data_IF_609638373529
#
_entry.id   IF_609638373529
#
_cell.length_a   1.000
_cell.length_b   1.000
_cell.length_c   1.000
_cell.angle_alpha   90.00
_cell.angle_beta   90.00
_cell.angle_gamma   90.00
#
_symmetry.space_group_name_H-M   'P 1'
#
loop_
_entity.id
_entity.type
_entity.pdbx_description
1 polymer ?
#
# COMPACT_ATOMS: atom_id res chain seq x y z
N UNK A 1 -0.01 16.49 -13.27
CA UNK A 1 -0.06 16.75 -12.22
C UNK A 1 0.62 15.97 -11.23
N UNK A 2 1.37 16.29 -10.21
CA UNK A 2 2.06 15.67 -9.19
C UNK A 2 1.90 14.75 -8.53
N UNK A 3 2.04 13.47 -8.79
CA UNK A 3 2.22 12.19 -7.50
C UNK A 3 2.44 12.59 -6.73
N UNK A 4 2.05 13.54 -5.55
CA UNK A 4 2.87 13.67 -4.56
C UNK A 4 2.23 12.28 -4.17
N UNK A 5 3.23 11.04 -3.69
CA UNK A 5 3.41 9.97 -3.28
C UNK A 5 2.96 10.37 -1.80
N UNK A 6 1.36 9.51 -1.22
CA UNK A 6 0.75 10.04 -0.08
C UNK A 6 1.69 9.18 1.13
N UNK A 7 2.68 10.00 1.48
CA UNK A 7 3.77 9.23 2.65
C UNK A 7 3.61 9.98 3.59
N UNK A 8 3.12 9.34 4.52
CA UNK A 8 2.50 9.56 6.32
C UNK A 8 3.55 10.75 6.60
N UNK A 9 3.75 11.72 6.91
CA UNK A 9 4.86 12.35 7.62
C UNK A 9 5.12 12.13 8.73
N UNK A 10 3.53 11.61 9.76
CA UNK A 10 3.76 11.52 10.90
C UNK A 10 4.40 9.83 10.98
N UNK A 11 4.45 9.26 12.52
CA UNK A 11 4.47 8.13 12.42
C UNK A 11 2.98 6.90 12.61
N UNK A 12 2.27 7.75 13.10
CA UNK A 12 1.18 7.50 13.10
C UNK A 12 -0.43 8.26 12.98
N UNK A 13 -0.85 8.16 11.93
CA UNK A 13 -2.09 8.42 11.38
C UNK A 13 -3.12 7.61 11.10
N UNK A 14 -4.29 8.56 11.89
CA UNK A 14 -5.80 8.23 11.58
C UNK A 14 -6.65 8.80 10.66
N UNK A 15 -7.37 8.84 9.70
CA UNK A 15 -8.54 9.81 9.06
C UNK A 15 -9.82 8.48 9.13
N UNK A 16 -10.79 9.50 9.21
CA UNK A 16 -12.12 8.62 8.54
C UNK A 16 -12.41 9.67 7.38
N UNK A 17 -12.76 9.00 6.25
CA UNK A 17 -12.63 9.36 4.65
C UNK A 17 -14.66 9.54 4.62
N UNK A 18 -14.75 10.78 4.41
CA UNK A 18 -16.30 10.68 4.23
C UNK A 18 -17.13 9.53 3.19
N UNK A 19 -18.21 9.33 2.75
CA UNK A 19 -18.81 8.82 1.50
C UNK A 19 -18.32 9.90 0.72
N UNK A 20 -17.10 9.28 -0.34
CA UNK A 20 -17.09 10.15 -1.64
C UNK A 20 -15.97 9.37 -2.29
N UNK A 21 -16.26 9.29 -3.82
CA UNK A 21 -15.21 8.86 -5.06
C UNK A 21 -14.23 8.61 -4.22
N UNK A 22 -13.54 7.25 -3.91
CA UNK A 22 -12.35 7.15 -3.92
C UNK A 22 -11.32 7.42 -5.17
N UNK A 23 -10.59 7.59 -5.50
CA UNK A 23 -9.20 8.06 -5.97
C UNK A 23 -8.03 7.92 -5.86
N UNK A 24 -7.25 6.90 -6.00
CA UNK A 24 -5.96 6.61 -5.45
C UNK A 24 -5.25 6.31 -6.85
N UNK A 25 -4.15 6.88 -7.31
CA UNK A 25 -3.03 6.29 -8.65
C UNK A 25 -2.44 5.17 -7.87
N UNK A 26 -2.13 4.53 -8.90
CA UNK A 26 -0.89 3.42 -7.78
C UNK A 26 0.28 4.31 -7.18
N UNK A 27 0.30 3.80 -6.24
CA UNK A 27 1.65 4.47 -5.26
C UNK A 27 1.47 2.85 -3.68
N UNK A 28 2.73 3.24 -3.12
CA UNK A 28 3.09 3.02 -1.98
C UNK A 28 4.01 3.79 -0.86
N UNK A 29 3.97 3.35 0.68
CA UNK A 29 4.49 4.18 1.57
C UNK A 29 5.09 3.27 2.23
N UNK A 30 6.07 3.66 2.88
CA UNK A 30 6.53 3.15 4.56
C UNK A 30 6.12 2.93 5.32
N UNK A 31 4.60 2.36 5.40
CA UNK A 31 3.52 2.47 6.64
C UNK A 31 3.16 0.81 6.65
N UNK A 32 2.82 0.68 7.56
CA UNK A 32 1.41 -0.18 7.52
C UNK A 32 0.52 0.79 7.74
N UNK A 33 -0.76 -0.11 6.63
CA UNK A 33 -2.32 0.38 6.49
C UNK A 33 -2.58 -0.32 7.37
N UNK A 34 -4.45 0.00 7.63
CA UNK A 34 -5.41 -0.76 7.94
C UNK A 34 -6.74 0.41 7.34
N UNK A 35 -7.45 -0.24 6.38
CA UNK A 35 -8.69 -0.19 5.88
C UNK A 35 -9.84 -0.47 6.51
N UNK A 36 -10.60 0.25 7.30
CA UNK A 36 -11.73 -0.66 7.63
C UNK A 36 -13.45 0.25 7.24
N UNK A 37 -13.85 -0.59 6.04
CA UNK A 37 -14.73 -0.31 5.34
C UNK A 37 -16.12 0.46 6.31
N UNK A 38 -16.79 1.36 6.10
CA UNK A 38 -17.95 1.78 7.08
C UNK A 38 -19.34 1.76 5.67
N UNK A 39 -18.80 2.07 4.86
CA UNK A 39 -19.75 2.41 3.74
C UNK A 39 -19.39 2.04 2.19
N UNK A 40 -20.27 1.78 1.52
CA UNK A 40 -20.20 1.22 0.02
C UNK A 40 -19.12 0.03 -0.44
N UNK A 41 -19.62 0.04 -1.75
CA UNK A 41 -18.45 -1.02 -1.95
C UNK A 41 -17.09 -0.78 -3.00
N UNK A 42 -16.21 -0.72 -3.04
CA UNK A 42 -14.76 -0.38 -3.79
C UNK A 42 -13.90 -1.47 -3.86
N UNK A 43 -13.04 -1.44 -5.08
CA UNK A 43 -11.89 -2.90 -5.23
C UNK A 43 -10.69 -1.95 -5.02
N UNK A 44 -9.82 -3.12 -4.51
CA UNK A 44 -8.30 -2.85 -4.09
C UNK A 44 -8.05 -3.46 -4.99
N UNK A 45 -6.61 -3.04 -5.63
CA UNK A 45 -5.24 -3.68 -6.22
C UNK A 45 -4.33 -3.65 -5.50
N UNK A 46 -3.68 -4.96 -4.92
CA UNK A 46 -2.47 -4.25 -3.69
C UNK A 46 -1.66 -5.86 -4.38
N UNK A 47 -0.58 -5.58 -4.34
CA UNK A 47 0.46 -5.81 -5.60
C UNK A 47 -0.04 -6.18 -6.57
N UNK A 48 -0.18 -8.02 -6.78
CA UNK A 48 -0.73 -8.90 -7.84
C UNK A 48 -1.96 -9.09 -8.11
N UNK A 49 -2.96 -8.58 -6.51
CA UNK A 49 -4.43 -9.11 -6.35
C UNK A 49 -5.37 -8.07 -5.94
N UNK A 50 -6.31 -8.83 -6.94
CA UNK A 50 -7.56 -7.68 -6.64
C UNK A 50 -8.32 -8.38 -5.60
N UNK A 51 -8.30 -7.32 -4.60
CA UNK A 51 -10.04 -7.33 -3.32
C UNK A 51 -11.31 -6.81 -3.78
N UNK A 52 -12.09 -7.51 -3.77
CA UNK A 52 -13.55 -6.94 -3.60
C UNK A 52 -13.89 -6.29 -2.00
N UNK A 53 -14.41 -5.14 -1.68
CA UNK A 53 -14.57 -4.60 -0.18
C UNK A 53 -15.74 -4.05 -0.32
N UNK A 54 -16.20 -4.96 0.63
CA UNK A 54 -17.69 -4.17 1.22
C UNK A 54 -17.70 -3.76 2.58
N UNK A 55 -18.96 -3.12 3.29
CA UNK A 55 -19.24 -2.38 4.22
C UNK A 55 -18.53 -3.54 5.35
N UNK A 56 -18.53 -3.12 6.44
CA UNK A 56 -17.56 -4.30 7.65
C UNK A 56 -16.47 -4.51 7.33
N UNK A 57 -15.87 -4.95 6.01
CA UNK A 57 -14.72 -5.41 5.83
C UNK A 57 -12.93 -4.40 6.01
N UNK A 58 -12.48 -5.52 6.64
CA UNK A 58 -10.72 -4.62 7.10
C UNK A 58 -9.70 -5.00 6.05
N UNK A 59 -9.32 -3.97 5.25
CA UNK A 59 -8.02 -4.63 4.74
C UNK A 59 -6.96 -4.18 5.20
N UNK A 60 -5.52 -5.14 5.46
CA UNK A 60 -4.53 -5.16 5.71
C UNK A 60 -3.60 -4.40 4.41
N UNK A 61 -2.65 -3.58 4.51
CA UNK A 61 -1.77 -3.87 3.39
C UNK A 61 -0.12 -3.60 4.35
N UNK A 62 0.89 -4.10 3.86
CA UNK A 62 2.23 -4.33 4.27
C UNK A 62 2.91 -2.98 3.99
N UNK A 63 3.66 -3.11 4.65
CA UNK A 63 4.72 -1.76 4.28
C UNK A 63 5.38 -2.07 2.69
N UNK A 64 5.39 -0.58 1.88
CA UNK A 64 6.15 -0.92 0.87
C UNK A 64 5.44 -1.73 -0.02
N UNK A 65 4.10 -2.08 0.19
CA UNK A 65 3.23 -2.60 -1.15
C UNK A 65 2.64 -1.84 -1.79
N UNK A 66 2.64 -1.71 -3.30
CA UNK A 66 2.15 -1.10 -4.36
C UNK A 66 0.68 -1.32 -4.32
N UNK A 67 -0.11 -0.33 -4.18
CA UNK A 67 -1.61 -0.55 -3.91
C UNK A 67 -2.65 1.00 -5.10
N UNK A 68 -3.67 0.79 -5.04
CA UNK A 68 -4.73 1.40 -5.78
C UNK A 68 -6.21 0.61 -5.28
N UNK A 69 -6.69 1.94 -4.84
CA UNK A 69 -8.61 1.81 -4.60
C UNK A 69 -9.16 2.43 -6.25
N UNK A 70 -9.96 1.71 -6.64
CA UNK A 70 -11.53 1.94 -8.01
C UNK A 70 -11.57 3.34 -7.31
N UNK A 71 -12.49 3.83 -7.99
CA UNK A 71 -13.31 5.18 -8.32
C UNK A 71 -14.49 5.14 -7.71
N UNK A 72 -15.18 4.06 -6.90
CA UNK A 72 -16.26 3.66 -6.25
C UNK A 72 -16.38 4.69 -5.09
N UNK A 73 -17.73 5.05 -4.89
CA UNK A 73 -17.87 5.40 -3.79
C UNK A 73 -17.83 4.89 -2.53
N UNK A 74 -17.18 5.43 -1.70
CA UNK A 74 -17.02 4.65 0.09
C UNK A 74 -16.57 5.64 0.78
N UNK A 75 -16.98 5.12 2.26
CA UNK A 75 -16.68 5.75 3.28
C UNK A 75 -15.79 4.79 4.06
N UNK A 76 -14.86 5.36 4.86
CA UNK A 76 -13.71 4.39 5.11
C UNK A 76 -13.09 4.84 6.69
N UNK A 77 -12.23 4.15 7.29
CA UNK A 77 -11.33 4.79 8.82
C UNK A 77 -9.82 4.07 7.30
N UNK A 78 -9.03 5.25 7.49
CA UNK A 78 -7.13 4.71 7.42
C UNK A 78 -6.43 4.79 8.38
N UNK A 79 -6.10 4.11 9.06
CA UNK A 79 -5.04 4.08 9.84
C UNK A 79 -3.53 4.04 9.44
N UNK A 80 -2.52 4.46 9.51
CA UNK A 80 -0.97 4.93 8.88
C UNK A 80 -0.12 4.61 9.73
N UNK A 81 0.45 3.75 9.98
CA UNK A 81 1.94 3.51 11.15
C UNK A 81 2.90 2.67 10.83
N UNK A 82 3.69 3.52 10.78
CA UNK A 82 5.34 3.26 10.55
C UNK A 82 5.82 2.02 11.22
N UNK A 83 7.17 1.35 11.02
CA UNK A 83 7.79 0.09 11.55
C UNK A 83 8.32 1.07 12.65
N UNK A 84 8.82 2.02 13.08
CA UNK A 84 9.32 2.92 13.59
C UNK A 84 8.26 2.83 14.70
N UNK A 85 7.16 3.49 14.84
CA UNK A 85 5.64 3.47 15.92
C UNK A 85 5.83 2.43 16.45
N UNK A 86 5.48 1.10 15.69
CA UNK A 86 4.87 -0.49 16.49
C UNK A 86 6.04 -0.59 17.43
N UNK A 87 7.46 -0.82 16.42
CA UNK A 87 8.79 -1.21 17.20
C UNK A 87 8.59 -0.97 18.37
N UNK A 88 8.25 0.51 19.11
CA UNK A 88 8.50 0.95 20.38
C UNK A 88 7.73 0.12 21.43
N UNK A 89 7.01 -0.47 20.77
CA UNK A 89 5.98 -1.67 21.93
C UNK A 89 5.74 -2.41 21.53
N UNK A 90 5.91 -2.86 20.46
CA UNK A 90 6.19 -4.53 20.09
C UNK A 90 7.45 -5.14 19.76
N UNK A 91 7.85 -6.09 20.09
CA UNK A 91 9.17 -7.16 19.43
C UNK A 91 9.06 -7.78 18.36
N UNK A 92 9.89 -7.48 17.39
CA UNK A 92 9.88 -7.76 15.77
C UNK A 92 9.26 -9.12 15.75
N UNK A 93 9.64 -10.47 15.83
CA UNK A 93 8.64 -11.75 16.36
C UNK A 93 7.04 -11.52 16.73
N UNK A 94 6.70 -10.77 17.73
CA UNK A 94 5.53 -10.44 17.78
C UNK A 94 4.74 -9.72 16.99
N UNK A 95 5.25 -8.61 16.51
CA UNK A 95 4.62 -7.81 15.00
C UNK A 95 4.45 -8.64 14.29
N UNK A 96 5.77 -9.34 13.55
CA UNK A 96 5.54 -9.97 12.32
C UNK A 96 4.58 -11.48 12.56
N UNK A 97 3.89 -11.55 13.72
CA UNK A 97 3.17 -12.49 13.95
C UNK A 97 1.37 -12.24 13.53
N UNK A 98 1.43 -10.85 13.84
CA UNK A 98 0.41 -9.91 14.04
C UNK A 98 0.01 -9.09 12.87
N UNK A 99 1.08 -8.72 12.54
CA UNK A 99 1.27 -8.26 10.49
C UNK A 99 1.02 -8.90 9.78
N UNK A 100 2.24 -9.90 9.52
CA UNK A 100 2.45 -10.29 8.35
C UNK A 100 3.18 -9.74 7.51
N UNK A 101 3.75 -10.52 6.28
CA UNK A 101 4.15 -9.61 4.99
C UNK A 101 3.03 -9.76 3.80
N UNK A 102 1.89 -10.39 3.92
CA UNK A 102 1.10 -10.02 2.91
C UNK A 102 -0.04 -9.70 3.09
N UNK A 103 -0.49 -9.15 1.93
CA UNK A 103 -1.75 -8.12 2.28
C UNK A 103 -2.92 -9.22 2.62
N UNK A 104 -3.82 -8.66 3.29
CA UNK A 104 -5.26 -9.72 3.64
C UNK A 104 -6.46 -8.72 3.98
N UNK A 105 -7.34 -9.48 3.53
CA UNK A 105 -9.14 -8.91 3.93
C UNK A 105 -9.93 -10.02 4.92
N UNK A 106 -9.80 -9.00 6.27
CA UNK A 106 -10.97 -9.61 6.96
C UNK A 106 -12.43 -9.26 7.08
N UNK A 107 -13.07 -10.54 6.96
CA UNK A 107 -14.29 -10.33 7.08
C UNK A 107 -14.91 -10.64 8.30
N UNK A 108 -15.61 -9.94 9.56
CA UNK A 108 -15.83 -10.01 10.59
C UNK A 108 -17.97 -10.62 10.62
N UNK A 109 -17.53 -11.31 11.57
CA UNK A 109 -19.20 -11.71 11.79
C UNK A 109 -19.87 -10.07 12.35
N UNK A 110 -20.74 -10.22 12.59
CA UNK A 110 -21.78 -8.75 13.08
C UNK A 110 -21.30 -8.28 14.25
N UNK A 111 -20.68 -9.25 15.74
CA UNK A 111 -20.57 -9.15 16.36
C UNK A 111 -18.75 -8.10 16.82
N UNK A 112 -18.05 -8.68 15.64
CA UNK A 112 -16.64 -8.19 15.38
C UNK A 112 -16.52 -6.64 14.69
N UNK A 113 -17.83 -7.38 13.76
CA UNK A 113 -17.65 -5.64 12.89
C UNK A 113 -18.14 -4.67 14.00
N UNK A 114 -19.12 -4.48 14.66
CA UNK A 114 -19.68 -3.68 16.20
C UNK A 114 -18.36 -3.34 16.80
N UNK A 115 -17.57 -4.15 16.77
CA UNK A 115 -16.40 -4.19 17.89
C UNK A 115 -14.85 -3.18 17.34
N UNK A 116 -14.81 -3.87 15.99
CA UNK A 116 -14.09 -2.92 15.01
C UNK A 116 -14.37 -1.26 14.84
N UNK A 117 -15.86 -1.44 15.00
CA UNK A 117 -16.63 0.05 14.27
C UNK A 117 -16.02 0.80 15.86
N UNK A 118 -16.47 0.04 16.80
CA UNK A 118 -16.07 0.60 18.20
C UNK A 118 -15.10 1.21 18.83
N UNK A 119 -13.87 0.25 18.46
CA UNK A 119 -12.42 0.56 18.59
C UNK A 119 -11.98 2.14 17.81
N UNK A 120 -12.20 1.36 16.31
CA UNK A 120 -11.99 2.88 15.11
C UNK A 120 -12.74 4.04 15.69
N UNK A 121 -13.42 3.99 15.98
CA UNK A 121 -14.31 5.20 16.81
C UNK A 121 -13.60 6.33 17.71
N UNK A 122 -13.48 4.85 18.74
CA UNK A 122 -12.17 5.54 19.74
C UNK A 122 -10.89 5.70 19.85
N UNK A 123 -9.94 4.77 18.66
CA UNK A 123 -8.91 5.54 18.50
C UNK A 123 -9.04 6.91 17.42
N UNK A 124 -9.61 7.13 16.53
CA UNK A 124 -10.24 8.30 15.71
C UNK A 124 -10.70 9.58 16.77
N UNK A 125 -11.30 9.74 17.61
CA UNK A 125 -11.75 10.34 18.50
C UNK A 125 -10.30 10.83 19.34
N UNK A 126 -9.51 10.19 20.30
CA UNK A 126 -8.19 9.83 20.90
C UNK A 126 -7.43 10.65 19.86
N UNK A 127 -7.47 10.32 18.48
CA UNK A 127 -6.28 11.05 17.45
C UNK A 127 -6.71 12.45 17.33
N UNK A 128 -7.74 12.58 17.40
CA UNK A 128 -8.37 14.53 17.39
C UNK A 128 -8.46 15.06 17.99
N UNK A 129 -8.41 14.63 19.51
CA UNK A 129 -8.34 15.51 20.55
C UNK A 129 -6.81 15.57 21.01
N UNK A 130 -5.82 14.48 20.88
CA UNK A 130 -4.47 14.80 21.04
C UNK A 130 -3.81 15.99 19.58
N UNK A 131 -4.72 15.93 18.67
CA UNK A 131 -4.34 17.16 17.47
C UNK A 131 -4.74 18.28 18.22
N UNK A 132 -6.10 18.36 18.56
CA UNK A 132 -6.49 19.56 19.30
C UNK A 132 -6.02 20.46 20.43
N UNK A 133 -5.39 19.62 21.31
CA UNK A 133 -4.50 19.55 22.77
C UNK A 133 -3.48 18.89 22.66
N UNK A 134 -2.21 18.91 22.00
CA UNK A 134 -1.04 18.50 21.74
C UNK A 134 -0.32 18.27 23.66
N UNK A 135 -0.41 19.52 24.42
CA UNK A 135 0.37 19.17 25.84
C UNK A 135 -0.56 18.16 26.28
N UNK A 136 -1.57 17.74 26.03
CA UNK A 136 -1.97 16.02 26.59
C UNK A 136 -2.03 15.23 25.95
N UNK A 137 -1.21 15.35 24.76
CA UNK A 137 -1.28 13.71 23.52
C UNK A 137 -0.66 12.85 24.64
N UNK A 138 -0.89 11.66 24.08
CA UNK A 138 -0.19 10.22 24.75
C UNK A 138 -0.36 8.99 23.93
N UNK A 139 0.86 8.90 23.55
CA UNK A 139 0.98 8.13 22.59
C UNK A 139 0.13 6.30 22.82
N UNK A 140 0.38 5.93 24.60
CA UNK A 140 0.47 4.76 24.79
C UNK A 140 -1.64 4.51 24.92
N UNK A 141 -2.38 5.61 24.30
CA UNK A 141 -3.71 5.50 24.26
C UNK A 141 -4.31 5.15 22.82
N UNK A 142 -3.09 5.88 22.12
CA UNK A 142 -3.21 5.15 20.24
C UNK A 142 -2.87 3.91 20.47
N UNK A 143 -1.85 3.46 20.80
CA UNK A 143 -1.11 2.27 21.04
C UNK A 143 -2.07 1.17 21.29
N UNK A 144 -2.92 1.63 22.56
CA UNK A 144 -4.10 0.65 23.01
C UNK A 144 -4.85 0.27 22.02
N UNK A 145 -5.56 1.43 21.79
CA UNK A 145 -6.49 0.61 20.41
C UNK A 145 -6.01 0.35 19.58
N UNK A 146 -5.16 0.31 18.92
CA UNK A 146 -4.38 -0.25 17.89
C UNK A 146 -4.16 -1.79 18.26
N UNK A 147 -3.66 -2.21 19.53
CA UNK A 147 -3.47 -3.10 19.89
C UNK A 147 -4.47 -4.02 19.74
N UNK A 148 -5.90 -3.49 20.66
CA UNK A 148 -6.98 -4.19 20.60
C UNK A 148 -7.15 -4.46 19.02
N UNK A 149 -7.34 -3.52 18.19
CA UNK A 149 -7.48 -3.95 16.80
C UNK A 149 -6.61 -5.01 16.11
N UNK A 150 -5.69 -5.17 16.50
CA UNK A 150 -4.49 -5.92 15.69
C UNK A 150 -4.70 -7.36 16.62
N UNK A 151 -5.21 -6.94 17.90
CA UNK A 151 -5.54 -8.27 18.90
C UNK A 151 -6.81 -9.35 18.32
N UNK A 152 -7.93 -8.98 18.37
CA UNK A 152 -8.95 -8.96 17.71
C UNK A 152 -8.73 -9.73 16.11
N UNK A 153 -8.29 -8.88 15.01
CA UNK A 153 -8.06 -9.80 14.14
C UNK A 153 -7.32 -10.88 14.39
N UNK A 154 -6.16 -10.97 14.85
CA UNK A 154 -5.44 -11.80 15.64
C UNK A 154 -6.00 -13.17 15.70
N UNK A 155 -7.48 -12.87 16.67
CA UNK A 155 -7.74 -14.16 17.68
C UNK A 155 -8.92 -14.51 16.95
N UNK A 156 -9.84 -13.91 15.94
CA UNK A 156 -10.82 -14.28 15.20
C UNK A 156 -10.29 -15.30 14.54
N UNK A 157 -11.57 -16.44 14.77
CA UNK A 157 -11.62 -17.48 13.08
C UNK A 157 -11.95 -16.99 12.18
N UNK A 158 -11.11 -16.46 11.30
CA UNK A 158 -11.19 -15.53 10.02
C UNK A 158 -11.55 -16.09 8.71
N UNK A 159 -12.16 -15.77 7.96
CA UNK A 159 -12.90 -15.86 6.70
C UNK A 159 -12.52 -15.13 5.57
N UNK A 160 -10.73 -15.60 5.61
CA UNK A 160 -10.47 -14.79 4.31
C UNK A 160 -11.25 -15.06 3.16
N UNK A 161 -11.60 -13.75 2.24
CA UNK A 161 -11.80 -14.19 0.99
C UNK A 161 -11.07 -14.35 0.02
N UNK A 162 -10.62 -15.18 -0.67
CA UNK A 162 -9.55 -14.51 -1.93
C UNK A 162 -10.00 -13.97 -2.66
N UNK A 163 -8.88 -13.44 -3.35
CA UNK A 163 -9.52 -12.41 -4.30
C UNK A 163 -9.82 -12.44 -5.34
N UNK A 164 -10.89 -11.51 -6.39
CA UNK A 164 -11.81 -11.63 -6.81
C UNK A 164 -11.00 -12.82 -8.34
N UNK A 165 -11.32 -13.65 -8.28
CA UNK A 165 -10.46 -14.76 -9.26
C UNK A 165 -8.91 -14.78 -9.74
N UNK A 166 -8.33 -15.65 -9.27
CA UNK A 166 -7.01 -16.22 -9.97
C UNK A 166 -6.88 -16.55 -10.92
N UNK A 167 -8.14 -16.33 -11.59
CA UNK A 167 -8.21 -16.61 -12.70
C UNK A 167 -7.85 -15.06 -14.08
N UNK A 168 -8.30 -14.29 -13.40
CA UNK A 168 -8.13 -13.26 -14.32
C UNK A 168 -6.47 -13.04 -14.94
N UNK A 169 -6.92 -12.99 -16.46
CA UNK A 169 -4.95 -13.09 -17.19
C UNK A 169 -4.59 -11.52 -16.88
N UNK A 170 -5.52 -10.67 -16.33
CA UNK A 170 -4.37 -9.09 -15.75
C UNK A 170 -4.13 -9.37 -14.04
N UNK A 171 -4.06 -10.20 -13.08
CA UNK A 171 -3.45 -10.67 -12.14
C UNK A 171 -2.07 -11.45 -12.67
N UNK A 172 -2.46 -12.26 -13.79
CA UNK A 172 -1.40 -13.16 -14.36
C UNK A 172 -0.02 -12.41 -14.69
N UNK A 173 -0.29 -11.32 -15.21
CA UNK A 173 0.21 -10.49 -15.91
C UNK A 173 1.07 -9.63 -14.86
N UNK A 174 0.53 -8.93 -14.10
CA UNK A 174 0.98 -8.36 -13.11
C UNK A 174 1.87 -9.09 -12.33
N UNK A 175 1.63 -10.06 -11.74
CA UNK A 175 2.27 -11.08 -10.90
C UNK A 175 3.76 -11.46 -11.55
N UNK A 176 3.82 -11.45 -13.00
CA UNK A 176 4.64 -11.43 -14.35
C UNK A 176 6.18 -10.40 -14.31
N UNK A 177 5.13 -9.19 -14.25
CA UNK A 177 5.31 -8.56 -14.21
C UNK A 177 6.63 -7.19 -12.79
N UNK A 178 5.73 -8.39 -11.52
CA UNK A 178 6.20 -7.80 -9.87
C UNK A 178 7.42 -8.80 -10.09
N UNK A 179 7.47 -9.60 -10.62
CA UNK A 179 8.68 -10.69 -10.38
C UNK A 179 9.74 -10.72 -11.29
N UNK A 180 9.60 -9.91 -12.38
CA UNK A 180 10.69 -9.94 -13.31
C UNK A 180 11.03 -8.28 -13.71
N UNK A 181 10.27 -7.61 -13.13
CA UNK A 181 10.67 -5.89 -13.49
C UNK A 181 11.85 -5.40 -13.87
N UNK A 182 13.42 -6.10 -13.31
CA UNK A 182 14.11 -5.65 -13.67
C UNK A 182 14.67 -6.12 -14.91
N UNK A 183 13.99 -7.22 -15.38
CA UNK A 183 14.31 -7.68 -16.94
C UNK A 183 13.26 -7.20 -17.75
N UNK A 184 11.85 -6.74 -17.26
CA UNK A 184 11.08 -5.94 -18.50
C UNK A 184 11.22 -4.26 -18.22
N UNK A 185 11.56 -4.67 -20.36
CA UNK A 185 12.09 -3.41 -20.72
C UNK A 185 10.58 -2.83 -21.80
N UNK A 186 9.90 -3.42 -22.13
CA UNK A 186 8.59 -2.74 -23.08
C UNK A 186 7.16 -4.03 -22.99
N UNK A 187 6.25 -3.24 -23.45
CA UNK A 187 4.94 -3.70 -23.32
C UNK A 187 5.09 -4.84 -24.63
N UNK A 188 5.91 -4.59 -25.66
CA UNK A 188 5.38 -5.87 -26.67
C UNK A 188 6.36 -7.01 -26.06
N UNK A 189 7.51 -7.08 -25.10
CA UNK A 189 7.57 -8.21 -24.74
C UNK A 189 6.68 -9.05 -24.13
N UNK A 190 5.76 -8.53 -23.53
CA UNK A 190 4.67 -8.90 -22.04
C UNK A 190 3.68 -9.15 -23.05
N UNK A 191 3.01 -8.10 -23.92
CA UNK A 191 2.31 -9.06 -25.07
C UNK A 191 2.75 -10.15 -25.88
N UNK A 192 4.20 -10.12 -26.10
CA UNK A 192 4.31 -11.54 -26.74
C UNK A 192 4.34 -13.01 -25.41
N UNK A 193 4.85 -12.55 -24.70
CA UNK A 193 4.82 -13.90 -23.57
C UNK A 193 3.83 -14.42 -23.00
N UNK A 194 2.62 -13.20 -23.26
CA UNK A 194 1.10 -13.66 -23.09
C UNK A 194 0.37 -13.81 -24.32
N UNK A 195 0.88 -13.99 -25.39
CA UNK A 195 -0.03 -14.51 -26.37
C UNK A 195 -0.99 -13.45 -27.07
N UNK A 196 -0.48 -11.95 -26.76
CA UNK A 196 -1.81 -11.41 -26.79
C UNK A 196 -1.43 -10.02 -27.45
N UNK A 197 -2.10 -9.36 -28.41
CA UNK A 197 -1.84 -8.12 -29.43
C UNK A 197 -1.25 -6.78 -27.86
N UNK A 198 -0.13 -6.17 -28.50
CA UNK A 198 -0.01 -4.94 -27.62
C UNK A 198 -1.21 -4.22 -27.08
N UNK A 199 -2.33 -3.65 -28.27
CA UNK A 199 -3.09 -3.41 -28.37
C UNK A 199 -4.52 -3.50 -27.20
N UNK A 200 -4.75 -4.65 -27.05
CA UNK A 200 -5.51 -5.42 -25.97
C UNK A 200 -4.51 -4.97 -24.87
N UNK A 201 -3.54 -5.89 -24.74
CA UNK A 201 -2.85 -4.99 -23.41
C UNK A 201 -2.58 -3.41 -23.13
N UNK A 202 -2.59 -2.76 -23.50
CA UNK A 202 -3.29 -1.43 -23.59
C UNK A 202 -4.10 -1.45 -22.67
N UNK A 203 -5.27 -1.75 -23.30
CA UNK A 203 -7.10 -1.52 -23.14
C UNK A 203 -6.71 -2.28 -21.71
N UNK A 204 -6.74 -3.65 -21.93
CA UNK A 204 -6.47 -4.30 -20.36
C UNK A 204 -6.07 -3.80 -19.01
N UNK A 205 -4.88 -2.69 -19.00
CA UNK A 205 -3.84 -1.84 -17.93
C UNK A 205 -4.82 -0.29 -18.01
N UNK A 206 -5.20 0.04 -19.03
CA UNK A 206 -6.55 1.47 -18.93
C UNK A 206 -7.66 0.97 -18.39
N UNK A 207 -8.39 -0.02 -18.58
CA UNK A 207 -9.50 -0.48 -17.93
C UNK A 207 -9.35 -1.43 -16.13
N UNK A 208 -7.98 -2.03 -15.95
CA UNK A 208 -7.56 -2.24 -14.77
C UNK A 208 -6.93 -2.06 -13.83
N UNK A 209 -6.48 -1.00 -14.48
CA UNK A 209 -5.35 -0.33 -14.00
C UNK A 209 -4.99 1.21 -13.67
N UNK A 210 -6.13 1.73 -14.96
CA UNK A 210 -6.08 3.26 -14.87
C UNK A 210 -5.14 3.72 -15.02
N UNK A 211 -3.49 3.23 -15.33
CA UNK A 211 -2.47 3.59 -15.50
C UNK A 211 -1.91 2.74 -16.74
N UNK A 212 -1.02 4.02 -17.36
CA UNK A 212 -0.16 2.92 -18.25
C UNK A 212 1.05 2.14 -17.72
N UNK A 213 1.01 0.96 -18.38
CA UNK A 213 2.44 0.06 -18.39
C UNK A 213 3.23 0.47 -17.73
N UNK A 214 3.96 1.43 -18.56
CA UNK A 214 5.09 2.13 -18.34
C UNK A 214 5.04 2.88 -16.62
N UNK A 215 4.04 3.49 -16.60
CA UNK A 215 3.74 4.18 -15.12
C UNK A 215 4.21 2.87 -13.71
N UNK A 216 3.27 1.92 -13.97
CA UNK A 216 2.78 1.25 -13.47
C UNK A 216 4.70 0.35 -13.29
N UNK A 217 5.53 0.27 -14.05
CA UNK A 217 6.63 -0.57 -14.16
C UNK A 217 7.72 0.22 -13.98
N UNK A 218 7.43 2.30 -13.56
CA UNK A 218 8.37 3.00 -12.61
C UNK A 218 7.87 2.40 -11.62
N UNK A 219 6.82 2.35 -10.94
CA UNK A 219 6.22 2.88 -9.86
C UNK A 219 6.92 1.15 -8.93
N UNK A 220 6.95 -0.15 -9.25
CA UNK A 220 7.72 -0.85 -9.02
C UNK A 220 9.41 -0.64 -9.49
N UNK A 221 9.71 -0.76 -10.31
CA UNK A 221 11.18 -0.05 -10.27
C UNK A 221 11.87 1.04 -8.80
N UNK A 222 11.20 2.46 -9.14
CA UNK A 222 11.13 3.06 -7.87
C UNK A 222 10.96 2.59 -6.57
N UNK A 223 9.93 2.25 -6.17
CA UNK A 223 9.95 1.08 -4.89
C UNK A 223 11.34 0.60 -4.46
N UNK A 224 11.79 -0.61 -5.49
CA UNK A 224 12.77 -1.80 -5.34
C UNK A 224 14.06 -0.17 -5.24
N UNK A 225 14.18 0.38 -5.73
CA UNK A 225 15.35 1.54 -5.60
C UNK A 225 14.88 2.35 -4.57
N UNK A 226 14.04 2.74 -3.77
CA UNK A 226 13.94 3.12 -2.11
C UNK A 226 14.55 2.60 -1.37
N UNK A 227 14.12 0.96 -1.46
CA UNK A 227 14.59 -0.21 -0.57
C UNK A 227 16.35 -0.20 -0.51
N UNK A 228 16.35 -0.40 -1.91
CA UNK A 228 18.14 -0.15 -2.17
C UNK A 228 18.70 0.91 -1.57
N UNK A 229 18.23 1.51 -1.64
CA UNK A 229 18.78 3.10 -0.97
C UNK A 229 19.01 3.25 0.57
N UNK A 230 17.80 2.60 1.23
CA UNK A 230 18.00 2.84 2.86
C UNK A 230 18.50 1.70 2.90
N UNK A 231 18.80 0.08 2.59
CA UNK A 231 19.56 -0.89 3.00
C UNK A 231 20.68 -1.06 2.99
N UNK A 232 21.52 0.08 1.70
CA UNK A 232 22.59 -0.19 1.03
C UNK A 232 23.20 0.88 0.99
N UNK A 233 24.84 0.68 0.67
CA UNK A 233 25.55 1.96 0.36
C UNK A 233 25.88 2.12 -0.87
N UNK A 234 25.58 1.28 -2.04
CA UNK A 234 25.88 1.33 -3.44
C UNK A 234 25.65 2.82 -3.95
N UNK A 235 25.88 2.37 -4.92
CA UNK A 235 26.61 4.01 -5.60
C UNK A 235 25.40 3.70 -6.52
N UNK A 236 24.37 5.01 -7.09
CA UNK A 236 23.64 4.68 -7.79
C UNK A 236 23.85 4.47 -9.39
N UNK A 237 24.90 4.16 -10.12
CA UNK A 237 25.07 3.49 -11.17
C UNK A 237 24.77 2.11 -10.99
N UNK A 238 25.36 1.21 -9.51
CA UNK A 238 24.81 0.23 -9.26
C UNK A 238 22.93 -0.17 -8.98
N UNK A 239 22.86 0.75 -8.41
CA UNK A 239 21.13 0.73 -8.16
C UNK A 239 20.66 0.93 -9.52
N UNK A 240 20.50 1.59 -10.60
CA UNK A 240 19.58 1.80 -11.48
C UNK A 240 19.62 0.87 -12.05
N UNK A 241 20.88 0.04 -12.52
CA UNK A 241 20.69 -1.76 -13.55
C UNK A 241 19.60 -2.19 -12.59
N UNK A 242 20.25 -2.73 -11.44
CA UNK A 242 19.71 -3.34 -10.20
C UNK A 242 18.27 -3.21 -10.49
N UNK A 243 17.68 -2.15 -10.54
CA UNK A 243 16.21 -1.51 -10.50
C UNK A 243 15.64 -2.26 -11.93
N UNK A 244 16.53 -2.29 -13.27
CA UNK A 244 15.83 -2.57 -13.94
C UNK A 244 16.16 -1.15 -15.25
N UNK A 245 16.72 0.08 -14.73
CA UNK A 245 16.75 0.91 -15.63
C UNK A 245 18.15 1.15 -16.62
N UNK A 246 18.18 1.66 -17.40
CA UNK A 246 19.27 1.84 -18.64
C UNK A 246 20.06 2.71 -18.72
N UNK A 247 19.42 3.39 -17.76
CA UNK A 247 21.10 4.75 -17.86
C UNK A 247 20.44 4.89 -16.42
N UNK A 248 21.51 5.57 -15.65
CA UNK A 248 21.96 6.64 -14.58
C UNK A 248 20.91 7.89 -14.22
N UNK A 249 20.80 8.63 -15.42
CA UNK A 249 20.74 9.94 -15.59
C UNK A 249 18.92 9.50 -15.80
N UNK A 250 18.47 8.59 -16.49
CA UNK A 250 17.14 8.30 -16.94
C UNK A 250 16.55 8.39 -15.53
N UNK A 251 16.77 6.87 -14.60
CA UNK A 251 16.79 6.55 -13.63
C UNK A 251 16.70 8.03 -12.73
N UNK A 252 17.35 9.10 -12.62
CA UNK A 252 17.59 10.01 -11.80
C UNK A 252 16.50 10.74 -11.66
N UNK A 253 15.96 11.24 -13.40
CA UNK A 253 14.81 11.92 -13.42
C UNK A 253 13.53 11.10 -12.90
N UNK A 254 13.39 10.19 -13.73
CA UNK A 254 12.06 9.18 -12.85
C UNK A 254 12.35 9.06 -11.62
N UNK A 255 12.79 8.45 -10.47
CA UNK A 255 13.00 9.02 -9.30
C UNK A 255 12.97 10.63 -8.51
N UNK A 256 12.96 11.70 -9.27
CA UNK A 256 12.83 12.65 -8.99
C UNK A 256 11.22 13.09 -9.08
N UNK A 257 10.80 12.92 -10.23
CA UNK A 257 9.58 12.78 -10.74
C UNK A 257 8.75 11.96 -9.93
N UNK A 258 9.04 11.05 -9.17
CA UNK A 258 7.88 10.45 -8.40
C UNK A 258 8.25 10.49 -7.06
N UNK A 259 9.67 10.86 -6.27
CA UNK A 259 9.37 11.61 -4.84
C UNK A 259 9.36 12.75 -4.42
N UNK A 260 9.70 13.31 -5.77
CA UNK A 260 9.86 15.38 -5.70
C UNK A 260 11.33 15.09 -4.89
N UNK A 261 12.55 14.51 -4.58
CA UNK A 261 13.50 14.54 -4.38
C UNK A 261 14.37 14.30 -5.21
N UNK A 262 15.97 14.18 -5.01
CA UNK A 262 16.77 13.31 -5.40
C UNK A 262 17.15 12.02 -5.53
N UNK A 263 17.28 10.76 -5.74
CA UNK A 263 17.84 9.41 -5.40
C UNK A 263 18.74 9.99 -3.83
N UNK A 264 19.87 10.71 -4.22
CA UNK A 264 21.07 11.22 -2.94
C UNK A 264 20.40 11.53 -2.09
N UNK A 265 19.49 12.59 -2.27
CA UNK A 265 18.65 13.71 -1.20
C UNK A 265 17.64 12.46 -0.08
N UNK A 266 17.17 11.30 -0.96
CA UNK A 266 16.22 10.58 -0.16
C UNK A 266 17.26 9.52 0.66
N UNK A 267 18.21 8.95 0.26
CA UNK A 267 19.41 8.20 0.81
C UNK A 267 19.37 8.94 2.20
N UNK A 268 19.93 10.44 2.16
CA UNK A 268 20.20 10.78 2.76
C UNK A 268 19.39 11.16 4.21
N UNK A 269 17.78 11.45 3.93
CA UNK A 269 17.12 11.34 4.83
C UNK A 269 16.45 10.35 5.75
N UNK A 270 16.59 8.80 4.81
CA UNK A 270 16.46 7.36 5.30
C UNK A 270 16.71 6.76 5.81
N UNK A 271 18.73 7.64 6.09
CA UNK A 271 19.20 7.08 7.01
C UNK A 271 19.43 7.75 8.56
#
# INVERSE_FOLDING_TARGET
MSNALYTPTADFKIERSPLAILQTDMHYHHAYQLCYAIEGEHDYLIGDTFYKISRSDLVFIPVDAVHRTDRKSASRFLIYFKPSFINKYVQPLMRDKLLGKKPFVFHGDASTDAQLGELFNKLHSEYERQQKQPQYADELLLVKYLMQILFLLYTSENVYRPAISEDNRMSKIIKYVNENYPYVSSMDEIANKFYISKYYLCHLFKEHMEVSFISYLNTIKIRAACELLRTSDLPLSQIAPRCGFNSTPYFCKVFKEAKGISPSQYRKQSK
#
